data_IF_777383748095
#
_entry.id   IF_777383748095
#
_cell.length_a   1.000
_cell.length_b   1.000
_cell.length_c   1.000
_cell.angle_alpha   90.00
_cell.angle_beta   90.00
_cell.angle_gamma   90.00
#
_symmetry.space_group_name_H-M   'P 1'
#
loop_
_entity.id
_entity.type
_entity.pdbx_description
1 polymer ?
#
# COMPACT_ATOMS: atom_id res chain seq x y z
N UNK A 1 6.27 13.82 -1.49
CA UNK A 1 4.32 14.03 -1.91
C UNK A 1 3.67 12.71 -1.19
N UNK A 2 2.98 12.79 -0.01
CA UNK A 2 2.34 12.24 0.32
C UNK A 2 0.92 12.52 -0.25
N UNK A 3 0.28 11.53 -0.53
CA UNK A 3 -0.65 11.82 -1.53
C UNK A 3 -1.93 12.66 -0.77
N UNK A 4 -2.01 12.74 0.22
CA UNK A 4 -3.09 12.80 1.39
C UNK A 4 -4.14 11.66 1.59
N UNK A 5 -4.36 10.37 0.76
CA UNK A 5 -5.28 9.45 0.63
C UNK A 5 -5.00 8.41 2.04
N UNK A 6 -3.70 8.16 2.15
CA UNK A 6 -3.27 6.88 3.40
C UNK A 6 -1.54 7.22 3.17
N UNK A 7 -1.34 7.17 4.87
CA UNK A 7 -0.07 6.90 4.72
C UNK A 7 0.19 4.96 5.52
N UNK A 8 0.48 4.40 4.79
CA UNK A 8 0.84 3.35 5.13
C UNK A 8 2.44 3.36 5.66
N UNK A 9 2.76 2.30 6.81
CA UNK A 9 3.87 1.42 6.96
C UNK A 9 3.85 0.56 6.83
N UNK A 10 5.23 -0.71 6.68
CA UNK A 10 5.89 -1.60 6.30
C UNK A 10 6.29 -2.36 8.00
N UNK A 11 5.54 -4.13 7.84
CA UNK A 11 6.27 -4.71 9.29
C UNK A 11 6.45 -5.96 8.74
N UNK A 12 7.02 -6.90 9.24
CA UNK A 12 7.37 -8.01 9.45
C UNK A 12 6.06 -9.34 9.31
N UNK A 13 5.82 -10.07 9.14
CA UNK A 13 4.55 -11.07 9.48
C UNK A 13 5.19 -12.50 8.66
N UNK A 14 5.35 -13.28 9.58
CA UNK A 14 6.39 -14.54 9.65
C UNK A 14 7.77 -14.50 8.88
N UNK A 15 8.56 -13.62 9.45
CA UNK A 15 9.61 -13.24 8.45
C UNK A 15 9.58 -12.43 7.30
N UNK A 16 8.59 -12.22 6.39
CA UNK A 16 7.79 -11.51 5.33
C UNK A 16 7.77 -10.09 5.40
N UNK A 17 8.26 -8.91 5.09
CA UNK A 17 7.85 -7.74 4.49
C UNK A 17 6.75 -7.92 4.23
N UNK A 18 5.83 -7.05 5.14
CA UNK A 18 4.32 -6.84 5.01
C UNK A 18 4.21 -5.16 4.91
N UNK A 19 3.22 -4.88 3.92
CA UNK A 19 2.40 -3.50 4.30
C UNK A 19 1.27 -3.51 5.10
N UNK A 20 1.41 -2.81 6.36
CA UNK A 20 0.37 -2.31 7.54
C UNK A 20 0.12 -1.18 7.85
N UNK A 21 -1.17 -1.43 8.36
CA UNK A 21 -2.24 0.04 8.36
C UNK A 21 -2.94 0.17 9.48
N UNK A 22 -2.80 1.36 9.88
CA UNK A 22 -3.53 1.31 11.59
C UNK A 22 -4.75 1.93 11.33
N UNK A 23 -5.74 1.20 11.31
CA UNK A 23 -7.05 2.12 11.09
C UNK A 23 -7.82 2.21 12.80
N UNK A 24 -7.09 3.68 13.02
CA UNK A 24 -7.60 4.41 14.62
C UNK A 24 -8.17 5.64 14.54
N UNK A 25 -8.89 5.83 13.07
CA UNK A 25 -9.54 7.22 13.19
C UNK A 25 -10.97 7.01 12.86
N UNK A 26 -11.99 7.42 13.60
CA UNK A 26 -13.46 7.07 13.76
C UNK A 26 -13.90 7.45 12.18
N UNK A 27 -12.92 8.84 11.86
CA UNK A 27 -13.68 9.07 10.36
C UNK A 27 -12.84 8.28 9.23
N UNK A 28 -12.36 7.50 9.41
CA UNK A 28 -11.54 6.54 8.22
C UNK A 28 -12.59 5.59 7.60
N UNK A 29 -13.28 5.80 6.35
CA UNK A 29 -14.26 5.10 5.74
C UNK A 29 -13.83 3.94 4.98
N UNK A 30 -14.86 2.97 4.18
CA UNK A 30 -14.45 1.74 3.27
C UNK A 30 -13.72 2.99 1.99
N UNK A 31 -14.38 4.46 1.63
CA UNK A 31 -13.42 5.02 0.59
C UNK A 31 -11.88 4.99 0.95
N UNK A 32 -11.58 5.10 2.03
CA UNK A 32 -10.08 5.56 2.42
C UNK A 32 -9.18 4.34 1.94
N UNK A 33 -9.72 2.94 2.46
CA UNK A 33 -9.15 1.71 2.33
C UNK A 33 -9.51 1.50 0.79
N UNK A 34 -10.44 1.15 0.47
CA UNK A 34 -10.20 1.14 -1.46
C UNK A 34 -9.20 2.14 -2.09
N UNK A 35 -9.18 3.34 -1.75
CA UNK A 35 -8.06 4.44 -2.28
C UNK A 35 -6.32 3.95 -1.96
N UNK A 36 -6.27 3.35 -0.24
CA UNK A 36 -5.23 2.96 -0.07
C UNK A 36 -4.90 1.75 -0.71
N UNK A 37 -6.21 0.51 -1.46
CA UNK A 37 -5.50 -0.78 -1.87
C UNK A 37 -5.54 -0.50 -3.38
N UNK A 38 -6.30 0.22 -3.87
CA UNK A 38 -5.91 1.13 -5.28
C UNK A 38 -4.31 1.50 -5.70
N UNK A 39 -4.22 2.65 -4.71
CA UNK A 39 -2.30 2.91 -4.70
C UNK A 39 -1.34 1.92 -4.88
N UNK A 40 -1.87 1.07 -3.73
CA UNK A 40 -1.03 -0.39 -3.29
C UNK A 40 -1.00 -1.15 -4.59
N UNK A 41 -2.23 -1.51 -5.02
CA UNK A 41 -1.81 -2.68 -6.62
C UNK A 41 -1.19 -1.86 -7.67
N UNK A 42 -1.58 -0.59 -7.95
CA UNK A 42 -1.09 0.43 -8.92
C UNK A 42 0.63 0.28 -8.60
N UNK A 43 0.96 1.07 -7.94
CA UNK A 43 2.48 0.67 -7.32
C UNK A 43 3.06 -0.70 -7.46
N UNK A 44 2.79 -1.73 -6.98
CA UNK A 44 2.67 -3.21 -7.20
C UNK A 44 3.12 -3.40 -8.70
N UNK A 45 1.96 -3.17 -9.83
CA UNK A 45 2.21 -3.30 -10.57
C UNK A 45 3.06 -3.11 -11.42
N UNK A 46 3.54 -1.41 -11.60
CA UNK A 46 4.26 -0.62 -11.87
C UNK A 46 5.99 -1.41 -11.58
N UNK A 47 6.20 -2.03 -10.22
CA UNK A 47 7.24 -2.80 -10.08
C UNK A 47 7.48 -3.86 -10.10
N UNK A 48 6.41 -4.90 -10.76
CA UNK A 48 6.50 -5.76 -11.10
C UNK A 48 7.07 -5.70 -12.41
N UNK A 49 6.54 -4.84 -13.39
CA UNK A 49 6.46 -4.50 -14.88
C UNK A 49 8.09 -4.10 -15.32
N UNK A 50 8.33 -3.23 -14.37
CA UNK A 50 10.06 -2.92 -14.07
C UNK A 50 10.92 -4.08 -13.79
N UNK A 51 10.69 -5.18 -12.82
CA UNK A 51 11.66 -5.72 -12.84
C UNK A 51 11.38 -7.29 -13.63
N UNK A 52 10.26 -7.17 -14.78
CA UNK A 52 10.13 -8.30 -15.73
C UNK A 52 11.12 -7.64 -16.98
N UNK A 53 11.41 -6.54 -16.73
CA UNK A 53 12.06 -5.55 -18.29
C UNK A 53 13.61 -6.12 -17.73
N UNK A 54 14.40 -6.33 -17.11
CA UNK A 54 15.67 -6.33 -16.95
C UNK A 54 16.33 -8.16 -16.76
N UNK A 55 16.85 -8.50 -18.27
CA UNK A 55 17.47 -9.52 -18.40
C UNK A 55 18.27 -10.15 -17.63
#
# INVERSE_FOLDING_TARGET
QESGIAAPSTTTVGGRLAIRVAIVNHRSGSQDIDALLAATLAFGAARAATAESTP
#
